data_IF_856126809426
#
_entry.id   IF_856126809426
#
_cell.length_a   1.000
_cell.length_b   1.000
_cell.length_c   1.000
_cell.angle_alpha   90.00
_cell.angle_beta   90.00
_cell.angle_gamma   90.00
#
_symmetry.space_group_name_H-M   'P 1'
#
loop_
_entity.id
_entity.type
_entity.pdbx_description
1 polymer ?
#
# COMPACT_ATOMS: atom_id res chain seq x y z
N UNK A 1 -3.11 -6.47 -12.21
CA UNK A 1 -2.64 -7.54 -11.92
C UNK A 1 -2.25 -6.87 -10.54
N UNK A 2 -3.86 -7.14 -9.52
CA UNK A 2 -3.52 -6.67 -8.06
C UNK A 2 -2.33 -7.36 -7.55
N UNK A 3 -1.69 -6.36 -7.31
CA UNK A 3 0.06 -6.35 -6.07
C UNK A 3 -0.61 -5.74 -4.31
N UNK A 4 -1.89 -7.21 -4.39
CA UNK A 4 -1.91 -7.26 -2.51
C UNK A 4 -0.55 -7.90 -2.22
N UNK A 5 -0.02 -7.52 -1.05
CA UNK A 5 1.20 -8.09 -0.29
C UNK A 5 0.53 -9.70 0.03
N UNK A 6 1.60 -10.32 -0.03
CA UNK A 6 1.34 -11.88 0.16
C UNK A 6 0.86 -12.08 1.65
N UNK A 7 1.38 -11.34 1.93
CA UNK A 7 0.50 -11.49 3.78
C UNK A 7 -1.25 -11.00 3.54
N UNK A 8 -1.72 -10.34 2.91
CA UNK A 8 -3.17 -10.07 2.76
C UNK A 8 -3.61 -10.73 1.58
N UNK A 9 -2.69 -11.41 0.08
CA UNK A 9 -3.16 -12.83 -0.14
C UNK A 9 -3.74 -13.76 0.83
N UNK A 10 -2.77 -14.21 1.47
CA UNK A 10 -3.08 -15.14 2.66
C UNK A 10 -4.17 -15.02 3.64
N UNK A 11 -4.14 -13.67 3.80
CA UNK A 11 -5.69 -13.63 4.93
C UNK A 11 -6.64 -13.40 4.15
N UNK A 12 -7.02 -12.78 2.58
CA UNK A 12 -8.36 -12.92 2.13
C UNK A 12 -8.33 -14.50 1.63
N UNK A 13 -6.97 -15.19 1.54
CA UNK A 13 -7.59 -16.42 0.79
C UNK A 13 -8.39 -17.35 1.94
N UNK A 14 -7.51 -17.39 3.40
CA UNK A 14 -8.04 -18.13 4.77
C UNK A 14 -9.37 -17.31 5.04
N UNK A 15 -9.92 -15.87 4.74
CA UNK A 15 -11.14 -15.51 5.51
C UNK A 15 -12.18 -15.75 4.27
N UNK A 16 -12.04 -16.32 2.75
CA UNK A 16 -13.13 -17.08 1.90
C UNK A 16 -13.29 -18.41 2.70
N UNK A 17 -12.62 -19.05 2.99
CA UNK A 17 -13.09 -20.09 4.00
C UNK A 17 -14.08 -19.81 4.92
N UNK A 18 -14.06 -18.89 5.40
CA UNK A 18 -14.53 -18.24 6.94
C UNK A 18 -16.18 -17.86 6.52
N UNK A 19 -16.25 -16.83 5.52
CA UNK A 19 -17.63 -16.61 5.56
C UNK A 19 -18.86 -17.54 5.02
N UNK A 20 -18.58 -18.34 4.72
CA UNK A 20 -19.32 -19.63 4.17
C UNK A 20 -19.77 -20.51 6.05
N UNK A 21 -18.97 -20.62 6.79
CA UNK A 21 -19.16 -20.81 8.08
C UNK A 21 -19.88 -19.54 9.17
N UNK A 22 -20.94 -19.03 9.01
CA UNK A 22 -21.42 -17.70 10.03
C UNK A 22 -21.24 -18.17 11.53
N UNK A 23 -20.99 -17.60 11.82
CA UNK A 23 -20.92 -16.81 13.32
C UNK A 23 -19.24 -16.83 13.70
N UNK A 24 -19.00 -15.49 14.43
CA UNK A 24 -17.85 -15.42 14.89
C UNK A 24 -17.83 -16.01 16.16
N UNK A 25 -16.68 -16.63 16.18
CA UNK A 25 -16.79 -17.75 17.76
C UNK A 25 -16.24 -16.90 18.90
N UNK A 26 -16.57 -17.10 19.90
CA UNK A 26 -16.77 -16.54 21.24
C UNK A 26 -15.60 -16.21 21.29
N UNK A 27 -14.37 -16.86 20.38
CA UNK A 27 -12.67 -16.80 20.84
C UNK A 27 -12.15 -16.58 19.26
N UNK A 28 -12.94 -15.82 18.88
CA UNK A 28 -12.20 -14.86 17.61
C UNK A 28 -10.93 -13.63 17.98
N UNK A 29 -10.27 -13.90 17.71
CA UNK A 29 -8.98 -12.88 17.82
C UNK A 29 -9.24 -11.77 17.58
N UNK A 30 -9.92 -11.35 16.75
CA UNK A 30 -10.37 -10.10 16.09
C UNK A 30 -11.43 -9.38 17.33
N UNK A 31 -12.59 -10.53 17.63
CA UNK A 31 -13.78 -9.91 19.00
C UNK A 31 -12.68 -9.71 19.87
N UNK A 32 -11.81 -10.52 20.47
CA UNK A 32 -10.97 -10.53 21.88
C UNK A 32 -10.27 -8.72 21.47
N UNK A 33 -9.75 -8.90 20.30
CA UNK A 33 -8.95 -7.48 20.14
C UNK A 33 -9.61 -5.77 20.27
N UNK A 34 -10.91 -6.80 20.00
CA UNK A 34 -12.18 -5.61 19.95
C UNK A 34 -12.47 -5.64 21.13
N UNK A 35 -12.78 -5.84 22.12
CA UNK A 35 -13.18 -5.84 23.28
C UNK A 35 -11.96 -5.36 24.12
N UNK A 36 -11.11 -5.67 23.81
CA UNK A 36 -9.77 -4.93 24.99
C UNK A 36 -9.50 -3.38 24.20
N UNK A 37 -9.51 -3.13 23.53
CA UNK A 37 -9.43 -1.50 22.59
C UNK A 37 -10.53 -1.20 23.71
N UNK A 38 -12.04 -1.50 23.15
CA UNK A 38 -13.00 -0.88 23.86
C UNK A 38 -13.07 -0.77 25.46
N UNK A 39 -12.60 -1.70 26.43
CA UNK A 39 -12.43 -2.08 27.59
C UNK A 39 -10.95 -0.48 27.81
N UNK A 40 -10.15 -0.71 26.96
CA UNK A 40 -8.91 0.29 27.24
C UNK A 40 -8.85 1.96 27.05
N UNK A 41 -10.56 1.75 26.25
CA UNK A 41 -10.94 3.16 25.53
C UNK A 41 -12.05 3.85 26.33
N UNK A 42 -12.59 3.11 27.38
CA UNK A 42 -13.82 2.88 27.72
C UNK A 42 -15.30 3.86 26.85
N UNK A 43 -15.00 2.61 25.65
CA UNK A 43 -16.02 2.57 24.92
C UNK A 43 -16.95 1.89 24.44
N UNK A 44 -17.99 1.42 24.00
CA UNK A 44 -18.72 0.41 23.57
C UNK A 44 -17.92 -0.41 22.12
N UNK A 45 -18.06 -1.33 22.23
CA UNK A 45 -17.32 -2.50 20.97
C UNK A 45 -18.06 -2.37 19.36
N UNK A 46 -19.27 -1.94 19.42
CA UNK A 46 -19.92 -1.54 18.77
C UNK A 46 -19.21 0.02 17.62
N UNK A 47 -19.03 0.73 18.41
CA UNK A 47 -18.11 1.94 18.28
C UNK A 47 -16.89 1.60 17.67
N UNK A 48 -15.94 0.52 18.37
CA UNK A 48 -14.67 0.21 18.31
C UNK A 48 -15.29 -0.98 16.66
N UNK A 49 -15.92 -1.24 16.52
CA UNK A 49 -16.11 -2.00 14.86
C UNK A 49 -16.30 -1.31 14.17
N UNK A 50 -17.18 0.00 14.46
CA UNK A 50 -17.66 1.03 13.48
C UNK A 50 -16.36 1.58 12.85
N UNK A 51 -15.48 2.32 14.03
CA UNK A 51 -13.91 2.89 13.50
C UNK A 51 -13.04 1.74 12.61
N UNK A 52 -13.10 1.03 12.86
CA UNK A 52 -12.41 -0.27 12.71
C UNK A 52 -12.90 -0.52 10.97
N UNK A 53 -14.20 -0.72 10.70
CA UNK A 53 -14.65 -0.72 9.03
C UNK A 53 -14.31 0.86 8.54
N UNK A 54 -14.62 1.91 9.29
CA UNK A 54 -14.26 2.79 8.36
C UNK A 54 -13.04 2.93 7.85
N UNK A 55 -11.95 3.11 9.05
CA UNK A 55 -10.54 3.29 9.04
C UNK A 55 -10.29 1.96 7.85
N UNK A 56 -11.09 0.90 7.47
CA UNK A 56 -10.48 -0.21 6.80
C UNK A 56 -10.94 0.03 5.37
N UNK A 57 -12.02 0.56 5.15
CA UNK A 57 -12.36 1.32 4.19
C UNK A 57 -11.67 2.74 3.34
N UNK A 58 -11.40 3.25 4.39
CA UNK A 58 -10.67 4.35 3.94
C UNK A 58 -9.04 4.03 3.13
N UNK A 59 -8.69 2.75 4.14
CA UNK A 59 -7.83 2.69 3.45
C UNK A 59 -6.94 1.85 2.23
N UNK A 60 -8.66 0.80 1.97
CA UNK A 60 -8.90 0.39 0.48
C UNK A 60 -9.12 1.08 -0.21
N UNK A 61 -10.03 2.59 0.25
CA UNK A 61 -10.09 3.33 -0.96
C UNK A 61 -8.92 4.10 -1.72
N UNK A 62 -8.03 4.23 -0.43
CA UNK A 62 -6.52 4.95 -0.73
C UNK A 62 -5.90 4.14 -2.06
N UNK A 63 -5.47 2.86 -1.24
CA UNK A 63 -4.93 2.16 -2.11
C UNK A 63 -5.27 1.63 -3.51
N UNK A 64 -6.58 1.90 -3.33
CA UNK A 64 -6.99 1.51 -5.38
C UNK A 64 -6.61 2.72 -6.02
N UNK A 65 -6.60 3.74 -5.10
CA UNK A 65 -6.28 5.04 -5.82
C UNK A 65 -4.93 4.86 -6.37
N UNK A 66 -4.12 4.47 -5.48
CA UNK A 66 -2.85 4.30 -6.08
C UNK A 66 -2.77 3.74 -7.20
N UNK A 67 -3.05 2.10 -6.72
CA UNK A 67 -3.16 1.58 -8.21
C UNK A 67 -3.35 2.14 -9.32
N UNK A 68 -4.39 3.03 -9.50
CA UNK A 68 -5.22 3.69 -10.78
C UNK A 68 -4.24 4.81 -11.19
N UNK A 69 -3.25 5.44 -10.09
CA UNK A 69 -2.49 6.21 -10.84
C UNK A 69 -0.95 5.45 -11.47
N UNK A 70 -0.62 4.30 -10.63
CA UNK A 70 0.14 3.66 -10.96
C UNK A 70 0.31 3.15 -12.14
N UNK A 71 -0.95 2.69 -12.69
CA UNK A 71 -1.67 2.22 -14.10
C UNK A 71 -1.38 3.53 -14.85
N UNK A 72 -1.37 4.69 -14.44
CA UNK A 72 -1.44 6.27 -15.52
C UNK A 72 0.28 6.32 -15.75
N UNK A 73 1.05 5.99 -15.06
CA UNK A 73 2.18 6.31 -15.12
C UNK A 73 3.08 5.41 -16.49
N UNK A 74 4.01 6.40 -17.12
CA UNK A 74 4.71 6.10 -18.36
C UNK A 74 5.31 4.82 -17.44
N UNK A 75 5.82 3.80 -18.39
CA UNK A 75 7.26 2.97 -18.14
C UNK A 75 8.45 3.69 -17.52
N UNK A 76 8.94 4.73 -17.65
CA UNK A 76 10.25 5.21 -17.00
C UNK A 76 9.37 6.24 -16.15
N UNK A 77 8.61 6.53 -15.69
CA UNK A 77 7.71 7.09 -14.24
C UNK A 77 7.20 5.74 -13.40
N UNK A 78 7.26 4.76 -13.56
CA UNK A 78 6.99 3.59 -13.30
C UNK A 78 8.41 3.03 -12.66
N UNK A 79 9.07 3.19 -13.16
CA UNK A 79 10.81 2.38 -12.76
C UNK A 79 11.32 3.52 -11.73
N UNK A 80 10.91 5.08 -11.64
CA UNK A 80 11.43 5.99 -10.89
C UNK A 80 10.95 6.05 -10.17
N UNK A 81 9.86 5.67 -9.97
CA UNK A 81 8.61 6.03 -8.96
C UNK A 81 9.09 4.32 -8.03
N UNK A 82 9.59 3.13 -8.53
CA UNK A 82 9.93 2.28 -7.59
C UNK A 82 11.77 2.50 -7.36
N UNK A 83 12.59 3.12 -7.94
CA UNK A 83 13.92 3.31 -7.54
C UNK A 83 13.49 4.59 -6.11
N UNK A 84 12.49 5.26 -6.40
CA UNK A 84 11.99 5.82 -5.36
C UNK A 84 11.77 5.66 -3.80
N UNK A 85 10.84 4.40 -4.21
CA UNK A 85 10.35 3.88 -3.27
C UNK A 85 11.25 3.07 -2.68
N UNK A 86 12.34 2.15 -3.01
CA UNK A 86 13.10 1.39 -2.93
C UNK A 86 14.33 1.89 -1.88
N UNK A 87 14.59 3.48 -2.11
CA UNK A 87 14.93 4.39 -1.33
C UNK A 87 16.49 5.19 -1.58
N UNK A 88 16.59 5.19 -3.50
CA UNK A 88 17.44 5.63 -3.87
C UNK A 88 17.25 7.10 -4.07
N UNK A 89 18.36 7.62 -4.24
CA UNK A 89 18.34 9.19 -4.29
C UNK A 89 18.18 9.24 -5.81
N UNK A 90 17.97 10.26 -6.24
CA UNK A 90 17.65 11.43 -7.24
C UNK A 90 19.09 11.19 -8.44
N UNK A 91 20.45 11.22 -7.66
CA UNK A 91 21.18 10.69 -8.55
C UNK A 91 21.54 9.46 -8.62
N UNK A 92 21.35 8.06 -7.93
CA UNK A 92 21.76 7.31 -8.04
C UNK A 92 20.73 6.58 -9.14
N UNK A 93 19.45 6.95 -9.18
CA UNK A 93 18.63 6.84 -10.00
C UNK A 93 18.42 6.89 -11.55
N UNK A 94 19.16 8.31 -11.68
CA UNK A 94 20.16 8.54 -13.13
C UNK A 94 21.18 7.76 -13.14
N UNK A 95 21.97 7.57 -12.55
CA UNK A 95 23.33 6.29 -12.79
C UNK A 95 22.56 5.18 -13.46
N UNK A 96 21.62 4.49 -12.23
CA UNK A 96 21.12 2.94 -12.71
C UNK A 96 19.96 3.12 -13.90
N UNK A 97 19.69 4.18 -14.41
CA UNK A 97 18.98 4.23 -15.29
C UNK A 97 18.78 4.84 -16.74
N UNK A 98 20.49 5.17 -16.67
CA UNK A 98 21.31 5.83 -17.87
C UNK A 98 20.96 7.47 -17.89
N UNK A 99 20.30 7.73 -17.48
CA UNK A 99 19.60 9.39 -17.44
C UNK A 99 20.45 10.40 -16.86
N UNK A 100 20.39 11.71 -17.39
CA UNK A 100 20.54 12.89 -16.60
C UNK A 100 19.98 13.41 -15.21
N UNK A 101 20.40 13.76 -14.09
CA UNK A 101 20.07 13.95 -13.00
C UNK A 101 18.70 15.00 -13.22
N UNK A 102 18.79 15.51 -14.39
CA UNK A 102 17.50 16.99 -14.43
C UNK A 102 16.53 15.78 -15.17
N UNK A 103 16.28 15.08 -15.97
CA UNK A 103 15.64 14.17 -16.13
C UNK A 103 15.39 13.70 -15.66
N UNK A 104 15.53 12.42 -14.44
CA UNK A 104 15.13 12.05 -13.18
C UNK A 104 14.48 12.99 -12.07
N UNK A 105 14.56 14.17 -12.18
CA UNK A 105 13.89 15.56 -11.57
C UNK A 105 12.63 16.01 -11.79
N UNK A 106 12.72 16.17 -13.41
CA UNK A 106 11.46 16.17 -13.84
C UNK A 106 10.19 15.34 -14.09
N UNK A 107 10.88 13.96 -14.15
CA UNK A 107 10.06 12.25 -13.86
C UNK A 107 9.68 12.57 -12.36
N UNK A 108 10.01 13.09 -11.35
CA UNK A 108 9.99 13.13 -10.13
C UNK A 108 8.58 13.82 -9.67
N UNK A 109 9.06 15.10 -10.02
CA UNK A 109 8.10 16.38 -10.13
C UNK A 109 6.94 16.05 -10.62
N UNK A 110 6.52 15.37 -11.85
CA UNK A 110 5.38 14.59 -12.82
C UNK A 110 4.87 13.59 -11.71
N UNK A 111 5.89 12.54 -10.93
CA UNK A 111 5.24 11.46 -10.21
C UNK A 111 4.62 12.41 -9.00
N UNK A 112 5.32 13.01 -8.50
CA UNK A 112 4.67 13.39 -7.02
C UNK A 112 3.48 14.64 -7.51
N UNK A 113 2.98 15.33 -8.54
CA UNK A 113 2.01 16.11 -8.93
C UNK A 113 0.94 15.17 -9.07
N UNK A 114 1.51 13.74 -9.74
CA UNK A 114 -0.12 12.41 -10.19
C UNK A 114 -0.12 11.96 -8.88
N UNK A 115 0.28 11.33 -8.00
CA UNK A 115 0.18 11.16 -6.50
C UNK A 115 -0.58 12.33 -5.17
N UNK A 116 0.03 13.51 -5.54
CA UNK A 116 -0.44 14.52 -5.15
C UNK A 116 0.52 14.24 -3.59
N UNK A 117 1.47 13.75 -3.60
CA UNK A 117 2.47 13.25 -2.25
C UNK A 117 3.66 14.01 -2.71
N UNK A 118 4.64 14.28 -1.28
CA UNK A 118 5.73 14.42 -1.21
C UNK A 118 6.40 12.75 -2.03
N UNK A 119 7.97 13.31 -1.73
CA UNK A 119 9.11 12.06 -1.85
C UNK A 119 8.69 11.19 -0.41
N UNK A 120 8.64 11.60 0.61
CA UNK A 120 8.47 10.95 2.26
C UNK A 120 7.19 9.70 2.25
N UNK A 121 5.89 10.76 1.74
CA UNK A 121 4.81 10.56 1.68
C UNK A 121 4.30 9.29 0.55
N UNK A 122 4.98 9.47 -0.51
CA UNK A 122 4.86 8.09 -1.38
C UNK A 122 5.15 7.36 -1.09
N UNK A 123 7.12 7.30 -0.32
CA UNK A 123 7.59 6.04 0.08
C UNK A 123 6.26 5.18 1.06
N UNK A 124 5.98 6.25 2.03
CA UNK A 124 4.95 5.43 3.35
C UNK A 124 3.69 5.16 2.27
N UNK A 125 3.36 5.82 1.46
CA UNK A 125 1.73 5.37 0.96
C UNK A 125 2.43 4.06 0.18
N UNK A 126 3.37 3.48 -0.40
CA UNK A 126 3.61 2.90 -1.22
C UNK A 126 4.62 1.37 -0.74
N UNK A 127 4.69 1.35 0.61
CA UNK A 127 5.32 0.65 1.67
C UNK A 127 5.06 -0.73 1.10
N UNK A 128 3.94 -1.11 1.31
CA UNK A 128 3.20 -2.10 1.13
C UNK A 128 3.55 -3.39 0.04
N UNK A 129 4.60 -2.45 -1.18
CA UNK A 129 4.32 -2.86 -2.60
C UNK A 129 5.68 -3.32 -3.09
N UNK A 130 5.44 -4.08 -3.71
CA UNK A 130 6.73 -5.56 -3.89
C UNK A 130 7.45 -4.63 -4.61
N UNK A 131 8.41 -3.65 -4.59
CA UNK A 131 9.15 -2.79 -5.89
C UNK A 131 10.45 -3.61 -6.04
N UNK A 132 10.83 -5.15 -5.29
CA UNK A 132 12.26 -5.40 -5.58
C UNK A 132 11.69 -6.55 -6.59
N UNK A 133 10.75 -7.26 -6.41
CA UNK A 133 9.79 -8.44 -7.06
C UNK A 133 9.52 -7.67 -8.74
N UNK A 134 9.13 -6.52 -8.45
CA UNK A 134 8.72 -5.88 -9.92
C UNK A 134 9.69 -4.93 -10.56
N UNK A 135 10.72 -4.96 -9.87
CA UNK A 135 11.99 -4.38 -10.77
C UNK A 135 12.42 -5.55 -11.41
N UNK A 136 13.03 -6.49 -10.95
CA UNK A 136 13.70 -8.09 -11.18
C UNK A 136 13.19 -8.29 -12.52
N UNK A 137 11.54 -8.71 -12.58
CA UNK A 137 10.62 -8.96 -13.37
C UNK A 137 10.74 -8.17 -15.00
N UNK A 138 11.25 -6.28 -14.18
CA UNK A 138 10.81 -5.51 -15.49
C UNK A 138 12.77 -4.86 -16.25
N UNK A 139 13.49 -5.83 -15.00
CA UNK A 139 14.72 -4.93 -15.51
C UNK A 139 15.70 -6.59 -15.42
N UNK A 140 15.46 -7.67 -14.92
CA UNK A 140 15.64 -8.66 -15.28
C UNK A 140 16.23 -8.84 -16.99
#
# INVERSE_FOLDING_TARGET
MFLLPSRLREMFAKKRLWIHRGIFSRDDPLRRAVREMAVSQRRAEHEVYNDLIESGMRALSKAHKYEEIWGLLSAREQQVTALICLGFRSYEIAIALGVSYETVRSHSKHIYAKFGLGRMELRQALEQWDFDNWWEEHHG
#
